data_IF_453469918125
#
_entry.id   IF_453469918125
#
_cell.length_a   1.000
_cell.length_b   1.000
_cell.length_c   1.000
_cell.angle_alpha   90.00
_cell.angle_beta   90.00
_cell.angle_gamma   90.00
#
_symmetry.space_group_name_H-M   'P 1'
#
loop_
_entity.id
_entity.type
_entity.pdbx_description
1 polymer ?
#
# COMPACT_ATOMS: atom_id res chain seq x y z
N UNK A 1 13.63 -10.49 12.38
CA UNK A 1 12.17 -10.43 11.85
C UNK A 1 12.26 -8.57 11.91
N UNK A 2 11.64 -8.45 11.20
CA UNK A 2 11.47 -6.78 10.45
C UNK A 2 10.69 -6.36 11.70
N UNK A 3 9.39 -6.46 12.00
CA UNK A 3 8.31 -6.10 12.44
C UNK A 3 8.35 -7.48 14.01
N UNK A 4 8.52 -6.85 15.25
CA UNK A 4 8.51 -7.35 16.27
C UNK A 4 6.67 -7.50 16.87
N UNK A 5 5.90 -7.00 15.95
CA UNK A 5 4.48 -6.57 16.75
C UNK A 5 3.47 -7.74 15.68
N UNK A 6 2.54 -8.33 16.32
CA UNK A 6 1.51 -9.21 15.74
C UNK A 6 0.73 -8.15 14.67
N UNK A 7 0.86 -9.07 12.89
CA UNK A 7 0.17 -8.77 12.85
C UNK A 7 -1.50 -8.57 12.63
N UNK A 8 -1.97 -9.86 13.50
CA UNK A 8 -3.01 -9.22 14.22
C UNK A 8 -2.95 -10.17 15.99
N UNK A 9 -3.58 -9.27 16.39
CA UNK A 9 -3.86 -9.17 17.97
C UNK A 9 -4.98 -9.81 18.33
N UNK A 10 -4.69 -10.53 19.80
CA UNK A 10 -6.38 -10.54 20.25
C UNK A 10 -6.98 -9.36 20.82
N UNK A 11 -8.12 -9.24 20.44
CA UNK A 11 -9.14 -8.14 20.60
C UNK A 11 -9.49 -8.02 22.12
N UNK A 12 -10.52 -7.18 22.40
CA UNK A 12 -11.30 -7.12 23.51
C UNK A 12 -11.65 -8.16 24.68
N UNK A 13 -12.01 -9.38 23.76
CA UNK A 13 -11.84 -10.36 24.32
C UNK A 13 -11.12 -10.79 25.36
N UNK A 14 -11.37 -11.00 26.39
CA UNK A 14 -10.17 -12.16 27.70
C UNK A 14 -10.13 -13.50 27.19
N UNK A 15 -10.92 -14.05 26.64
CA UNK A 15 -10.86 -15.84 26.41
C UNK A 15 -9.68 -16.06 25.06
N UNK A 16 -9.65 -14.61 24.89
CA UNK A 16 -8.74 -14.25 23.28
C UNK A 16 -7.53 -14.60 24.24
N UNK A 17 -6.77 -14.16 25.48
CA UNK A 17 -6.03 -13.94 25.91
C UNK A 17 -5.09 -15.04 26.35
N UNK A 18 -5.05 -16.29 25.60
CA UNK A 18 -3.92 -17.38 26.11
C UNK A 18 -3.01 -17.50 24.77
N UNK A 19 -1.97 -18.36 25.53
CA UNK A 19 -1.15 -18.41 24.49
C UNK A 19 -1.64 -19.33 23.18
N UNK A 20 -0.86 -19.11 22.04
CA UNK A 20 -1.09 -19.72 20.86
C UNK A 20 -2.43 -19.07 20.29
N UNK A 21 -3.24 -17.88 20.38
CA UNK A 21 -4.23 -17.01 19.83
C UNK A 21 -4.12 -16.04 19.72
N UNK A 22 -4.11 -15.35 18.83
CA UNK A 22 -4.64 -16.06 17.13
C UNK A 22 -3.55 -17.06 16.76
N UNK A 23 -4.15 -17.99 16.53
CA UNK A 23 -3.40 -18.38 15.67
C UNK A 23 -3.96 -18.52 14.15
N UNK A 24 -3.41 -18.85 13.33
CA UNK A 24 -3.74 -18.08 11.29
C UNK A 24 -3.33 -19.36 10.93
N UNK A 25 -4.56 -19.99 10.75
CA UNK A 25 -4.34 -21.08 9.98
C UNK A 25 -3.39 -21.35 8.33
N UNK A 26 -3.49 -22.25 7.64
CA UNK A 26 -2.51 -22.02 6.49
C UNK A 26 -3.35 -21.55 5.81
N UNK A 27 -2.76 -20.71 4.94
CA UNK A 27 -3.40 -20.37 3.61
C UNK A 27 -3.42 -18.69 3.26
N UNK A 28 -3.51 -17.98 2.58
CA UNK A 28 -4.07 -16.64 2.40
C UNK A 28 -4.79 -17.06 1.13
N UNK A 29 -6.26 -16.51 1.00
CA UNK A 29 -6.76 -16.59 -0.31
C UNK A 29 -7.50 -15.54 -0.73
N UNK A 30 -6.95 -15.41 -1.90
CA UNK A 30 -7.74 -14.70 -2.78
C UNK A 30 -9.00 -14.49 -2.89
N UNK A 31 -9.73 -13.51 -2.25
CA UNK A 31 -11.41 -13.87 -2.47
C UNK A 31 -12.49 -12.77 -3.12
N UNK A 32 -11.39 -11.85 -3.90
CA UNK A 32 -11.87 -11.08 -4.51
C UNK A 32 -10.59 -10.48 -5.61
N UNK A 33 -10.70 -9.62 -6.28
CA UNK A 33 -9.46 -8.58 -6.66
C UNK A 33 -8.55 -7.98 -6.13
N UNK A 34 -10.02 -7.24 -4.94
CA UNK A 34 -9.04 -6.23 -3.66
C UNK A 34 -9.52 -7.11 -2.21
N UNK A 35 -9.19 -8.18 -2.17
CA UNK A 35 -9.64 -9.08 -0.91
C UNK A 35 -9.05 -10.25 -0.79
N UNK A 36 -7.79 -10.42 0.10
CA UNK A 36 -6.86 -11.24 0.79
C UNK A 36 -7.75 -12.02 2.08
N UNK A 37 -8.59 -13.06 2.06
CA UNK A 37 -9.02 -13.52 3.48
C UNK A 37 -8.08 -14.31 4.04
N UNK A 38 -8.19 -14.27 5.65
CA UNK A 38 -7.23 -15.09 6.49
C UNK A 38 -8.10 -15.72 7.42
N UNK A 39 -7.81 -16.83 7.68
CA UNK A 39 -8.65 -17.85 8.53
C UNK A 39 -7.91 -17.93 10.22
N UNK A 40 -8.46 -17.66 11.29
CA UNK A 40 -7.67 -17.38 12.65
C UNK A 40 -8.38 -18.30 13.50
N UNK A 41 -7.89 -19.02 14.62
CA UNK A 41 -8.84 -18.98 15.86
C UNK A 41 -9.48 -18.05 16.80
N UNK A 42 -10.40 -17.71 17.66
CA UNK A 42 -10.56 -17.43 18.66
C UNK A 42 -10.91 -18.33 19.56
N UNK A 43 -10.81 -17.61 20.95
CA UNK A 43 -11.23 -18.92 21.80
C UNK A 43 -10.62 -19.80 22.15
N UNK A 44 -8.96 -20.38 22.07
CA UNK A 44 -8.74 -21.42 21.42
C UNK A 44 -8.67 -22.55 22.66
N UNK A 45 -8.31 -21.64 24.00
CA UNK A 45 -8.30 -22.71 24.78
C UNK A 45 -9.93 -22.88 25.87
N UNK A 46 -11.42 -22.41 25.31
CA UNK A 46 -12.37 -22.34 25.49
C UNK A 46 -13.36 -23.15 24.95
N UNK A 47 -14.18 -23.61 25.45
CA UNK A 47 -15.18 -24.74 24.88
C UNK A 47 -16.30 -24.12 23.78
N UNK A 48 -15.87 -22.67 23.54
CA UNK A 48 -16.81 -22.07 22.32
C UNK A 48 -15.68 -21.72 21.68
N UNK A 49 -14.72 -22.54 21.07
CA UNK A 49 -13.90 -21.62 19.99
C UNK A 49 -14.15 -22.23 18.97
N UNK A 50 -13.64 -21.32 17.85
CA UNK A 50 -13.88 -21.13 16.86
C UNK A 50 -12.89 -20.65 15.77
N UNK A 51 -13.24 -20.39 14.38
CA UNK A 51 -12.67 -20.12 13.22
C UNK A 51 -13.26 -18.67 12.91
N UNK A 52 -12.51 -17.62 12.47
CA UNK A 52 -12.97 -16.51 12.11
C UNK A 52 -12.09 -16.26 10.73
N UNK A 53 -12.85 -15.28 10.40
CA UNK A 53 -12.22 -14.53 8.71
C UNK A 53 -12.16 -13.25 9.27
N UNK A 54 -10.45 -12.98 8.96
CA UNK A 54 -10.30 -11.61 8.57
C UNK A 54 -9.66 -11.19 7.24
N UNK A 55 -9.99 -9.67 6.83
CA UNK A 55 -9.77 -9.88 5.38
C UNK A 55 -8.56 -8.79 5.23
N UNK A 56 -7.92 -8.40 4.64
CA UNK A 56 -6.52 -7.59 3.98
C UNK A 56 -6.89 -7.27 2.62
N UNK A 57 -6.46 -6.20 2.15
CA UNK A 57 -6.81 -5.26 0.70
C UNK A 57 -5.65 -6.10 -0.20
N UNK A 58 -5.73 -6.44 -0.93
CA UNK A 58 -4.61 -7.43 -2.13
C UNK A 58 -3.36 -6.01 -2.04
N UNK A 59 -2.25 -7.16 -1.40
CA UNK A 59 -0.56 -5.95 -1.46
C UNK A 59 -0.36 -5.05 0.22
N UNK A 60 -1.71 -5.59 0.80
CA UNK A 60 -2.04 -4.77 2.13
C UNK A 60 -1.03 -4.94 3.48
N UNK A 61 -0.33 -5.88 3.32
CA UNK A 61 0.34 -6.57 4.55
C UNK A 61 1.31 -5.11 5.07
N UNK A 62 1.86 -4.54 4.90
CA UNK A 62 2.73 -3.41 4.88
C UNK A 62 2.51 -2.39 4.20
N UNK A 63 2.65 -1.01 4.84
CA UNK A 63 2.42 0.28 3.96
C UNK A 63 3.63 0.98 4.20
N UNK A 64 4.48 1.66 3.69
CA UNK A 64 4.76 3.02 4.11
C UNK A 64 3.96 4.15 4.26
N UNK A 65 3.88 4.56 5.84
CA UNK A 65 3.14 5.00 5.95
C UNK A 65 3.85 6.58 6.39
N UNK A 66 2.81 7.62 5.94
CA UNK A 66 3.24 9.50 6.29
C UNK A 66 2.32 10.02 7.21
N UNK A 67 3.08 10.89 8.26
CA UNK A 67 1.99 10.89 9.55
C UNK A 67 1.08 12.16 8.96
N UNK A 68 -0.09 12.50 9.71
CA UNK A 68 -0.88 13.60 9.36
C UNK A 68 0.28 14.85 9.61
N UNK A 69 1.17 15.58 10.42
CA UNK A 69 2.05 16.21 10.72
C UNK A 69 2.90 16.34 9.57
N UNK A 70 3.07 17.15 8.63
CA UNK A 70 4.11 17.40 7.78
C UNK A 70 4.20 16.74 6.36
N UNK A 71 4.48 16.57 5.60
CA UNK A 71 5.21 15.54 4.55
C UNK A 71 6.22 14.53 5.20
N UNK A 72 6.08 13.34 4.12
CA UNK A 72 6.94 12.64 4.19
C UNK A 72 7.18 12.67 2.94
N UNK A 73 8.43 12.30 3.07
CA UNK A 73 8.74 12.21 1.45
C UNK A 73 10.15 10.79 1.15
N UNK A 74 9.86 9.46 0.00
CA UNK A 74 10.71 8.60 -0.36
C UNK A 74 10.60 8.43 -1.79
N UNK A 75 11.97 8.27 -2.01
CA UNK A 75 12.52 7.63 -3.59
C UNK A 75 13.32 6.42 -3.76
N UNK A 76 12.47 5.81 -4.40
CA UNK A 76 12.92 4.44 -4.84
C UNK A 76 14.49 4.66 -5.31
N UNK A 77 15.09 3.65 -5.29
CA UNK A 77 16.01 3.34 -6.00
C UNK A 77 15.71 3.41 -7.53
N UNK A 78 16.53 3.92 -8.52
CA UNK A 78 16.79 3.55 -10.22
C UNK A 78 15.98 1.90 -10.49
N UNK A 79 14.46 2.08 -10.79
CA UNK A 79 14.20 0.94 -11.05
C UNK A 79 13.73 0.98 -12.56
N UNK A 80 13.91 -0.19 -13.05
CA UNK A 80 13.84 -0.76 -14.69
C UNK A 80 12.31 -0.97 -14.69
N UNK A 81 11.82 -0.48 -15.74
CA UNK A 81 10.01 -0.90 -15.97
C UNK A 81 9.92 -1.25 -17.13
N UNK A 82 8.81 -1.73 -17.30
CA UNK A 82 7.60 -1.66 -18.50
C UNK A 82 6.52 -1.50 -18.00
N UNK A 83 5.03 -0.71 -19.38
CA UNK A 83 4.43 -0.13 -19.04
C UNK A 83 4.35 1.38 -18.86
N UNK A 84 3.18 1.73 -19.57
CA UNK A 84 2.95 2.95 -20.17
C UNK A 84 2.05 4.01 -19.04
N UNK A 85 1.38 2.93 -17.69
CA UNK A 85 0.80 3.80 -16.53
C UNK A 85 1.05 3.49 -15.24
N UNK A 86 1.66 4.22 -14.32
CA UNK A 86 1.58 3.75 -13.12
C UNK A 86 0.61 4.51 -12.35
N UNK A 87 -0.12 2.60 -11.50
CA UNK A 87 -0.71 2.43 -10.82
C UNK A 87 -0.48 2.68 -9.31
N UNK A 88 -1.05 2.72 -8.28
CA UNK A 88 -0.64 2.86 -6.93
C UNK A 88 -1.76 2.03 -6.12
N UNK A 89 -1.79 0.83 -5.23
CA UNK A 89 -2.16 0.59 -4.12
C UNK A 89 -1.83 1.42 -3.16
N UNK A 90 -2.76 2.83 -2.33
CA UNK A 90 -3.03 3.27 -1.86
C UNK A 90 -3.85 3.90 -1.26
N UNK A 91 -4.04 3.88 0.81
CA UNK A 91 -5.15 4.66 1.47
C UNK A 91 -4.67 6.23 1.59
N UNK A 92 -5.44 7.01 1.95
CA UNK A 92 -5.32 8.34 2.85
C UNK A 92 -6.80 8.67 3.44
N UNK A 93 -6.71 9.66 4.57
CA UNK A 93 -7.70 10.07 4.98
C UNK A 93 -8.51 11.31 4.29
N UNK A 94 -9.33 11.79 4.99
CA UNK A 94 -9.85 12.20 4.07
C UNK A 94 -9.18 14.41 4.06
N UNK A 95 -8.24 14.16 5.06
CA UNK A 95 -7.29 15.13 4.66
C UNK A 95 -5.95 14.75 4.14
N UNK A 96 -5.65 13.40 3.38
CA UNK A 96 -4.33 13.20 3.11
C UNK A 96 -4.42 13.37 1.92
N UNK A 97 -2.67 13.00 1.64
CA UNK A 97 -2.51 13.48 0.54
C UNK A 97 -1.38 12.48 -0.40
N UNK A 98 -1.37 12.02 -1.65
CA UNK A 98 0.06 11.78 -2.09
C UNK A 98 0.52 12.28 -3.14
N UNK A 99 1.44 13.06 -3.85
CA UNK A 99 2.14 13.21 -4.54
C UNK A 99 2.62 12.49 -5.67
N UNK A 100 3.29 12.62 -6.68
CA UNK A 100 4.08 11.52 -7.00
C UNK A 100 4.95 11.99 -7.86
N UNK A 101 6.32 12.26 -8.33
CA UNK A 101 7.34 12.31 -9.27
C UNK A 101 7.92 11.42 -10.22
N UNK A 102 8.00 11.52 -11.55
CA UNK A 102 9.31 10.76 -11.92
C UNK A 102 10.30 11.76 -11.51
N UNK A 103 11.63 10.83 -11.80
CA UNK A 103 13.38 10.79 -12.20
C UNK A 103 13.56 10.38 -13.07
N UNK A 104 14.64 11.02 -13.41
CA UNK A 104 15.98 10.20 -14.43
C UNK A 104 16.33 9.73 -13.37
N UNK A 105 17.52 8.57 -14.12
CA UNK A 105 18.11 7.70 -12.80
C UNK A 105 19.31 9.10 -12.14
N UNK A 106 19.32 10.06 -12.16
CA UNK A 106 20.18 10.76 -11.67
C UNK A 106 19.22 11.54 -10.23
N UNK A 107 18.32 11.51 -10.66
CA UNK A 107 17.20 11.90 -9.63
C UNK A 107 16.64 13.19 -9.83
N UNK A 108 16.91 13.86 -11.31
CA UNK A 108 16.59 14.80 -12.22
C UNK A 108 14.64 14.91 -12.57
N UNK A 109 13.94 15.59 -11.73
CA UNK A 109 12.55 15.48 -12.34
C UNK A 109 12.22 15.62 -13.74
N UNK A 110 11.66 14.79 -14.20
CA UNK A 110 10.99 14.61 -15.90
C UNK A 110 10.06 15.43 -16.29
N UNK A 111 10.06 16.55 -16.80
CA UNK A 111 9.17 17.46 -17.44
C UNK A 111 7.70 16.92 -18.30
N UNK A 112 6.84 17.55 -16.97
CA UNK A 112 5.46 16.93 -17.56
C UNK A 112 5.05 16.14 -16.32
N UNK A 113 5.60 15.43 -15.47
CA UNK A 113 5.87 13.95 -14.60
C UNK A 113 6.45 14.67 -12.69
N UNK A 114 6.87 16.01 -12.90
CA UNK A 114 7.29 16.92 -11.67
C UNK A 114 6.01 16.78 -10.65
N UNK A 115 6.37 16.94 -8.81
CA UNK A 115 5.17 17.02 -8.11
C UNK A 115 4.22 17.90 -7.93
N UNK A 116 4.67 19.78 -8.86
CA UNK A 116 3.72 20.90 -9.17
C UNK A 116 2.75 20.64 -10.47
N UNK A 117 2.91 19.28 -11.33
CA UNK A 117 1.90 18.54 -12.44
C UNK A 117 1.20 17.41 -12.13
N UNK A 118 2.03 17.21 -10.89
CA UNK A 118 0.73 15.94 -10.27
C UNK A 118 -0.57 16.02 -9.33
N UNK A 119 -1.39 15.46 -10.11
CA UNK A 119 -2.77 15.70 -9.62
C UNK A 119 -3.19 15.10 -8.16
N UNK A 120 -3.27 15.65 -7.15
CA UNK A 120 -3.59 14.73 -6.18
C UNK A 120 -4.24 13.80 -5.81
N UNK A 121 -3.70 12.51 -5.05
CA UNK A 121 -4.56 11.78 -4.62
C UNK A 121 -4.81 11.65 -3.67
N UNK A 122 -6.08 11.53 -3.09
CA UNK A 122 -6.99 11.38 -1.92
C UNK A 122 -7.74 9.97 -2.06
N UNK A 123 -7.80 8.57 -1.86
CA UNK A 123 -8.69 7.68 -2.19
C UNK A 123 -7.94 6.44 -1.02
N UNK A 124 -8.98 5.26 -1.23
CA UNK A 124 -8.69 4.06 -0.68
C UNK A 124 -9.07 3.09 -1.71
N UNK A 125 -7.70 2.85 -2.69
CA UNK A 125 -7.72 2.56 -3.83
C UNK A 125 -6.45 1.14 -4.36
N UNK A 126 -6.79 0.15 -4.65
CA UNK A 126 -5.66 -0.65 -5.30
C UNK A 126 -4.61 -0.72 -6.74
N UNK A 127 -5.57 0.11 -7.21
CA UNK A 127 -4.82 0.45 -9.02
C UNK A 127 -5.09 1.81 -9.17
N UNK A 128 -5.02 3.08 -8.43
CA UNK A 128 -4.86 4.51 -8.38
C UNK A 128 -4.15 4.68 -9.92
N UNK A 129 -3.99 4.73 -10.51
CA UNK A 129 -3.32 5.64 -11.72
C UNK A 129 -3.42 7.05 -11.60
N UNK A 130 -1.74 7.43 -11.05
CA UNK A 130 -1.01 8.83 -11.12
C UNK A 130 -1.47 9.27 -12.33
N UNK A 131 -1.70 10.80 -12.12
CA UNK A 131 -2.14 11.52 -13.62
C UNK A 131 -1.21 12.89 -13.53
N UNK A 132 -0.65 13.34 -14.16
CA UNK A 132 -0.20 14.41 -14.37
C UNK A 132 -0.86 15.85 -15.13
N UNK A 133 -1.07 16.69 -14.63
CA UNK A 133 -2.45 17.23 -15.21
C UNK A 133 -3.43 16.77 -16.02
N UNK A 134 -3.84 15.84 -15.37
CA UNK A 134 -4.99 14.80 -16.19
C UNK A 134 -4.45 14.12 -17.42
N UNK A 135 -2.82 13.79 -17.47
CA UNK A 135 -2.62 13.17 -17.97
C UNK A 135 -1.81 11.28 -17.55
N UNK A 136 -2.85 10.68 -17.80
CA UNK A 136 -1.79 9.08 -16.88
C UNK A 136 -1.28 8.31 -17.85
N UNK A 137 -0.44 8.87 -19.24
CA UNK A 137 -0.18 8.11 -19.80
C UNK A 137 1.45 8.57 -19.10
N UNK A 138 2.63 7.49 -18.89
CA UNK A 138 4.10 7.43 -18.81
C UNK A 138 4.41 7.20 -20.23
N UNK A 139 5.11 8.32 -20.82
CA UNK A 139 6.29 8.30 -22.07
C UNK A 139 7.46 8.15 -22.19
N UNK A 140 7.67 7.75 -20.74
CA UNK A 140 9.16 7.12 -20.52
C UNK A 140 10.16 8.54 -20.09
N UNK A 141 10.84 8.59 -19.19
CA UNK A 141 12.01 9.47 -18.94
C UNK A 141 13.54 8.88 -19.32
N UNK A 142 13.33 7.20 -19.94
CA UNK A 142 14.69 6.09 -20.17
C UNK A 142 13.93 5.27 -20.00
N UNK A 143 14.85 3.92 -19.66
CA UNK A 143 15.13 2.59 -19.61
C UNK A 143 14.79 2.26 -18.05
N UNK A 144 14.91 3.13 -17.19
CA UNK A 144 15.01 3.24 -15.99
C UNK A 144 14.74 4.54 -15.08
N UNK A 145 13.95 4.60 -13.96
CA UNK A 145 13.42 6.04 -13.79
C UNK A 145 13.15 5.44 -11.95
N UNK A 146 13.80 6.87 -11.51
CA UNK A 146 13.31 6.86 -9.79
C UNK A 146 11.70 7.01 -9.69
N UNK A 147 11.39 6.98 -8.53
CA UNK A 147 9.54 7.49 -8.29
C UNK A 147 9.92 8.31 -6.85
N UNK A 148 9.55 9.40 -6.67
CA UNK A 148 9.27 10.54 -5.53
C UNK A 148 7.92 10.59 -5.18
N UNK A 149 7.86 9.74 -4.40
CA UNK A 149 6.80 10.27 -3.99
C UNK A 149 6.91 11.41 -2.14
N UNK A 150 5.48 12.31 -2.21
CA UNK A 150 5.46 13.04 -1.42
C UNK A 150 3.90 12.54 -0.54
N UNK A 151 3.90 12.60 0.64
CA UNK A 151 2.84 11.97 1.43
C UNK A 151 2.57 12.69 2.41
N UNK A 152 1.00 12.80 2.72
CA UNK A 152 0.53 13.13 4.23
C UNK A 152 -0.57 12.11 4.39
N UNK A 153 -0.64 11.86 5.31
CA UNK A 153 -1.62 11.20 6.22
C UNK A 153 -1.92 10.00 5.29
N UNK A 154 -1.27 8.91 4.56
CA UNK A 154 -1.01 8.22 3.95
C UNK A 154 -0.76 6.87 4.11
N UNK A 155 -1.17 5.88 3.85
CA UNK A 155 -0.61 4.57 3.25
C UNK A 155 -0.38 4.42 1.79
N UNK A 156 0.94 3.97 1.33
CA UNK A 156 1.33 3.41 -0.10
C UNK A 156 1.85 2.12 0.59
N UNK A 157 0.76 0.95 0.25
CA UNK A 157 1.45 -0.29 -0.28
C UNK A 157 1.97 -1.02 -1.12
N UNK A 158 1.88 -0.45 -2.07
CA UNK A 158 2.32 -1.23 -3.54
C UNK A 158 2.46 -0.07 -4.69
N UNK A 159 2.84 -0.01 -5.72
CA UNK A 159 3.11 0.30 -6.92
C UNK A 159 3.47 0.10 -8.37
N UNK A 160 3.12 -0.09 -9.03
CA UNK A 160 3.42 -0.53 -10.36
C UNK A 160 3.24 0.35 -11.72
N UNK A 161 4.28 -0.05 -12.00
CA UNK A 161 3.71 0.48 -13.85
C UNK A 161 3.17 -1.03 -14.47
N UNK A 162 2.34 -0.51 -15.24
CA UNK A 162 1.46 -1.73 -16.10
C UNK A 162 1.23 -0.97 -17.36
N UNK A 163 0.86 -1.95 -18.16
CA UNK A 163 0.62 -2.00 -20.04
C UNK A 163 -1.09 -1.97 -19.82
N UNK A 164 -1.68 -1.02 -20.92
CA UNK A 164 -2.74 -1.54 -21.22
C UNK A 164 -2.95 -2.82 -21.80
#
# INVERSE_FOLDING_TARGET
>A
RRFREPFLAPDLDRHNWVDRNPIVGPGILHTSPEELSLYYSERLRDPECRFRRCTIRTDGFVSLHAPYKGWAEFTTPPLAFEGNRLDLNVKTSGGGTVLVELQDERGNPVDGYNLDDCDPIFCDEIDRTVTWAGNGAVSAPGDRCQIRFKMRDAHLFAFQFVSD
#
